data_IF_097918816242
#
_entry.id   IF_097918816242
#
_cell.length_a   1.000
_cell.length_b   1.000
_cell.length_c   1.000
_cell.angle_alpha   90.00
_cell.angle_beta   90.00
_cell.angle_gamma   90.00
#
_symmetry.space_group_name_H-M   'P 1'
#
loop_
_entity.id
_entity.type
_entity.pdbx_description
1 polymer ?
#
# COMPACT_ATOMS: atom_id res chain seq x y z
N UNK A 1 -19.88 7.52 2.64
CA UNK A 1 -19.95 6.70 3.67
C UNK A 1 -18.88 5.34 3.22
N UNK A 2 -17.63 4.82 2.96
CA UNK A 2 -17.26 3.73 2.26
C UNK A 2 -18.08 2.82 3.28
N UNK A 3 -18.10 1.20 2.46
CA UNK A 3 -18.40 0.36 3.51
C UNK A 3 -17.29 -0.35 4.26
N UNK A 4 -16.92 0.10 5.57
CA UNK A 4 -16.40 -0.36 6.79
C UNK A 4 -15.58 -1.91 6.44
N UNK A 5 -14.47 -2.27 6.43
CA UNK A 5 -13.55 -3.45 6.12
C UNK A 5 -13.58 -4.14 7.51
N UNK A 6 -14.59 -3.41 8.59
CA UNK A 6 -14.91 -4.28 10.18
C UNK A 6 -14.67 -6.34 10.38
N UNK A 7 -14.54 -6.58 9.16
CA UNK A 7 -14.83 -8.07 8.84
C UNK A 7 -13.91 -8.63 7.70
N UNK A 8 -12.40 -7.80 7.85
CA UNK A 8 -11.53 -8.73 7.57
C UNK A 8 -11.67 -10.07 7.92
N UNK A 9 -12.23 -11.30 7.17
CA UNK A 9 -12.12 -13.00 7.18
C UNK A 9 -10.65 -12.46 6.40
N UNK A 10 -9.89 -13.57 6.43
CA UNK A 10 -8.70 -14.22 5.61
C UNK A 10 -9.57 -14.61 4.32
N UNK A 11 -9.13 -13.98 3.44
CA UNK A 11 -9.20 -14.15 2.21
C UNK A 11 -8.55 -14.11 1.34
N UNK A 12 -7.99 -14.95 0.30
CA UNK A 12 -7.36 -15.01 -0.69
C UNK A 12 -8.11 -14.27 -2.40
N UNK A 13 -9.42 -14.04 -2.17
CA UNK A 13 -10.01 -13.35 -3.17
C UNK A 13 -10.02 -12.03 -2.69
N UNK A 14 -9.31 -10.76 -3.35
CA UNK A 14 -9.09 -9.51 -3.28
C UNK A 14 -10.66 -8.89 -2.96
N UNK A 15 -10.91 -8.18 -2.43
CA UNK A 15 -11.66 -7.03 -1.93
C UNK A 15 -11.54 -5.84 -2.81
N UNK A 16 -12.46 -5.46 -4.30
CA UNK A 16 -11.65 -4.78 -5.00
C UNK A 16 -12.78 -3.63 -4.95
N UNK A 17 -11.75 -2.15 -4.74
CA UNK A 17 -12.75 -0.65 -5.04
C UNK A 17 -12.22 -0.14 -6.00
N UNK A 18 -13.21 0.22 -6.89
CA UNK A 18 -12.72 1.46 -8.17
C UNK A 18 -13.19 2.99 -8.08
N UNK A 19 -12.28 3.29 -8.72
CA UNK A 19 -12.30 4.77 -8.20
C UNK A 19 -11.80 6.10 -9.21
N UNK A 20 -12.44 6.73 -9.93
CA UNK A 20 -11.63 7.67 -10.63
C UNK A 20 -10.36 8.28 -9.90
N UNK A 21 -9.47 8.48 -10.80
CA UNK A 21 -7.71 9.02 -10.58
C UNK A 21 -7.81 10.68 -10.23
N UNK A 22 -7.21 10.80 -8.92
CA UNK A 22 -7.59 12.75 -8.65
C UNK A 22 -6.51 13.14 -9.45
N UNK A 23 -5.89 12.34 -9.88
CA UNK A 23 -4.00 12.77 -10.16
C UNK A 23 -3.88 12.34 -11.67
N UNK A 24 -4.95 12.20 -12.51
CA UNK A 24 -4.96 11.80 -14.17
C UNK A 24 -6.34 12.09 -14.54
N UNK A 25 -6.13 12.42 -15.95
CA UNK A 25 -7.53 12.23 -16.84
C UNK A 25 -7.61 11.20 -17.54
N UNK A 26 -8.84 10.65 -17.52
CA UNK A 26 -9.13 8.93 -17.86
C UNK A 26 -8.14 8.00 -17.64
N UNK A 27 -8.36 8.34 -15.99
CA UNK A 27 -7.26 7.17 -15.58
C UNK A 27 -8.27 6.62 -14.09
N UNK A 28 -8.59 5.22 -13.78
CA UNK A 28 -9.34 4.32 -12.76
C UNK A 28 -8.54 4.10 -11.92
N UNK A 29 -8.49 4.27 -10.87
CA UNK A 29 -7.47 3.41 -9.30
C UNK A 29 -8.54 2.43 -9.32
N UNK A 30 -8.19 0.79 -9.03
CA UNK A 30 -8.31 -0.52 -8.97
C UNK A 30 -7.76 -0.87 -7.82
N UNK A 31 -8.44 -1.07 -6.54
CA UNK A 31 -7.57 -1.11 -5.55
C UNK A 31 -8.11 -2.50 -4.75
N UNK A 32 -7.13 -3.51 -5.09
CA UNK A 32 -7.42 -5.27 -4.77
C UNK A 32 -6.53 -4.90 -3.03
N UNK A 33 -7.68 -5.06 -2.00
CA UNK A 33 -7.35 -5.63 -0.55
C UNK A 33 -7.42 -6.99 -0.18
N UNK A 34 -6.55 -7.82 0.36
CA UNK A 34 -6.53 -9.25 0.87
C UNK A 34 -6.24 -8.89 1.91
N UNK A 35 -6.37 -10.03 2.71
CA UNK A 35 -5.93 -10.70 4.19
C UNK A 35 -5.61 -12.14 4.51
N UNK A 36 -4.60 -12.49 4.17
CA UNK A 36 -3.97 -13.97 4.24
C UNK A 36 -3.47 -13.85 5.51
N UNK A 37 -3.04 -15.21 5.76
CA UNK A 37 -2.37 -15.93 6.87
C UNK A 37 -1.00 -16.38 6.56
N UNK A 38 0.07 -16.31 7.43
CA UNK A 38 1.46 -16.45 6.90
C UNK A 38 1.41 -17.16 8.72
N UNK A 39 2.44 -18.16 8.38
CA UNK A 39 2.92 -18.80 9.08
C UNK A 39 4.93 -19.87 8.62
N UNK A 40 5.32 -18.71 9.72
CA UNK A 40 7.04 -19.16 9.21
C UNK A 40 7.72 -20.21 10.13
N UNK A 41 8.09 -20.74 9.95
CA UNK A 41 9.11 -21.75 11.39
C UNK A 41 10.31 -20.98 11.84
N UNK A 42 10.63 -21.07 12.75
CA UNK A 42 12.01 -20.67 12.75
C UNK A 42 13.52 -20.90 12.00
N UNK A 43 14.03 -19.25 12.10
CA UNK A 43 15.44 -19.72 11.63
C UNK A 43 16.32 -19.13 12.68
N UNK A 44 18.21 -19.49 11.93
CA UNK A 44 19.01 -19.42 12.77
C UNK A 44 18.96 -18.31 13.66
N UNK A 45 18.33 -17.63 13.73
CA UNK A 45 18.36 -15.96 14.43
C UNK A 45 17.48 -15.41 14.65
N UNK A 46 16.34 -16.10 13.90
CA UNK A 46 14.58 -15.47 14.11
C UNK A 46 13.69 -16.42 14.62
N UNK A 47 13.01 -16.05 15.54
CA UNK A 47 12.04 -17.08 16.20
C UNK A 47 10.67 -17.46 15.09
N UNK A 48 10.22 -18.94 15.22
CA UNK A 48 8.72 -19.18 14.21
C UNK A 48 8.20 -17.83 15.09
N UNK A 49 6.83 -17.23 13.77
CA UNK A 49 5.92 -16.36 13.76
C UNK A 49 4.93 -16.75 13.01
N UNK A 50 3.78 -16.12 13.53
CA UNK A 50 2.50 -16.44 12.79
C UNK A 50 2.00 -15.15 12.72
N UNK A 51 0.57 -14.88 11.80
CA UNK A 51 0.22 -13.77 11.99
C UNK A 51 -0.71 -14.15 10.00
N UNK A 52 -0.60 -12.27 9.96
CA UNK A 52 -1.36 -11.87 9.09
C UNK A 52 -0.95 -11.00 8.11
N UNK A 53 -1.05 -10.94 7.12
CA UNK A 53 -0.62 -10.39 6.16
C UNK A 53 -1.37 -9.39 5.29
N UNK A 54 -2.08 -7.83 5.51
CA UNK A 54 -2.78 -7.16 4.49
C UNK A 54 -2.34 -6.87 3.31
N UNK A 55 -2.60 -7.19 2.31
CA UNK A 55 -2.19 -6.86 0.88
C UNK A 55 -2.95 -5.53 0.34
N UNK A 56 -2.32 -4.61 -0.27
CA UNK A 56 -3.09 -4.05 -1.21
C UNK A 56 -2.58 -3.70 -2.28
N UNK A 57 -3.15 -4.08 -3.22
CA UNK A 57 -2.65 -3.68 -4.84
C UNK A 57 -3.61 -2.54 -5.60
N UNK A 58 -2.78 -1.37 -5.73
CA UNK A 58 -3.14 0.20 -6.91
C UNK A 58 -3.17 -0.18 -8.06
N UNK A 59 -3.82 -0.80 -8.85
CA UNK A 59 -3.78 -0.66 -10.21
C UNK A 59 -4.37 0.81 -10.94
N UNK A 60 -3.06 1.36 -11.67
CA UNK A 60 -3.67 2.40 -12.52
C UNK A 60 -4.13 2.32 -13.40
N UNK A 61 -4.97 1.84 -14.33
CA UNK A 61 -5.78 1.96 -16.12
C UNK A 61 -6.41 3.00 -16.29
N UNK A 62 -5.97 2.96 -17.74
CA UNK A 62 -6.49 3.97 -18.30
C UNK A 62 -8.05 3.69 -18.41
N UNK A 63 -8.73 4.63 -18.94
CA UNK A 63 -10.53 4.30 -18.38
C UNK A 63 -10.67 3.73 -19.90
N UNK A 64 -9.88 4.13 -20.83
CA UNK A 64 -10.35 3.70 -22.46
C UNK A 64 -10.15 2.29 -22.72
N UNK A 65 -8.71 2.22 -22.54
CA UNK A 65 -8.36 0.70 -23.08
C UNK A 65 -8.05 -0.49 -21.98
N UNK A 66 -8.25 0.24 -20.65
CA UNK A 66 -7.73 -0.50 -19.65
C UNK A 66 -6.53 -0.91 -19.60
N UNK A 67 -5.13 -0.45 -20.33
CA UNK A 67 -3.87 -0.88 -20.07
C UNK A 67 -3.49 0.13 -18.72
N UNK A 68 -2.54 -0.69 -18.42
CA UNK A 68 -1.47 0.00 -17.32
C UNK A 68 -1.05 1.41 -17.74
N UNK A 69 -1.67 2.03 -16.85
CA UNK A 69 -1.06 3.65 -16.62
C UNK A 69 -0.35 4.55 -15.64
N UNK A 70 0.75 4.40 -16.08
CA UNK A 70 1.46 5.04 -14.18
C UNK A 70 1.12 6.43 -14.18
N UNK A 71 0.70 6.60 -12.45
CA UNK A 71 0.09 7.83 -11.75
C UNK A 71 1.41 8.07 -10.76
N UNK A 72 1.91 9.27 -10.41
CA UNK A 72 2.57 9.94 -9.37
C UNK A 72 1.84 8.90 -8.03
N UNK A 73 3.34 8.20 -7.38
CA UNK A 73 2.64 7.37 -6.24
C UNK A 73 2.25 8.02 -4.93
N UNK A 74 1.86 9.22 -4.77
CA UNK A 74 1.18 9.82 -3.83
C UNK A 74 0.09 9.90 -3.53
N UNK A 75 -0.95 9.80 -4.61
CA UNK A 75 -2.39 9.39 -4.43
C UNK A 75 -2.28 7.71 -4.25
N UNK A 76 -1.79 6.95 -5.04
CA UNK A 76 -1.95 5.15 -4.56
C UNK A 76 -1.54 5.03 -2.91
N UNK A 77 -0.53 5.90 -2.68
CA UNK A 77 0.19 5.55 -1.16
C UNK A 77 -0.82 6.48 -0.56
N UNK A 78 -1.66 7.68 -0.77
CA UNK A 78 -2.92 7.79 0.33
C UNK A 78 -3.86 6.91 0.59
N UNK A 79 -4.49 6.07 -0.77
CA UNK A 79 -5.38 4.72 -0.31
C UNK A 79 -5.33 3.69 0.34
N UNK A 80 -3.47 3.07 0.08
CA UNK A 80 -3.13 2.48 1.21
C UNK A 80 -3.16 2.95 2.71
N UNK A 81 -2.88 4.34 2.98
CA UNK A 81 -2.51 4.39 4.21
C UNK A 81 -3.78 4.88 4.74
N UNK A 82 -5.10 4.67 4.46
CA UNK A 82 -6.43 5.03 4.57
C UNK A 82 -6.95 3.29 4.89
N UNK A 83 -6.59 2.54 3.87
CA UNK A 83 -7.28 1.03 4.43
C UNK A 83 -6.24 0.53 5.20
N UNK A 84 -5.39 1.01 5.87
CA UNK A 84 -4.32 0.69 7.05
C UNK A 84 -4.69 1.23 8.15
N UNK A 85 -5.21 2.26 8.32
CA UNK A 85 -5.47 3.01 9.23
C UNK A 85 -6.88 2.54 9.64
N UNK A 86 -7.83 2.07 8.89
CA UNK A 86 -9.09 1.45 9.25
C UNK A 86 -8.63 0.33 10.40
N UNK A 87 -7.33 -0.57 10.06
CA UNK A 87 -7.05 -1.42 11.30
C UNK A 87 -5.97 -1.11 11.86
N UNK A 88 -6.32 -0.04 12.35
CA UNK A 88 -5.17 1.33 13.09
C UNK A 88 -3.51 1.02 13.14
N UNK A 89 -3.35 0.76 12.19
CA UNK A 89 -2.27 0.49 11.72
C UNK A 89 -1.06 2.18 11.51
N UNK A 90 -0.52 2.73 12.37
CA UNK A 90 0.23 3.74 12.44
C UNK A 90 1.81 3.10 11.08
N UNK A 91 1.79 1.98 11.10
CA UNK A 91 2.78 1.45 10.03
C UNK A 91 2.37 0.59 8.66
N UNK A 92 3.15 0.18 7.89
CA UNK A 92 2.51 -0.18 6.30
C UNK A 92 3.89 -0.12 5.65
N UNK A 93 4.11 -1.22 4.63
CA UNK A 93 4.97 -0.84 3.91
C UNK A 93 5.15 -1.08 2.33
N UNK A 94 5.87 -0.15 1.62
CA UNK A 94 5.77 0.49 0.41
C UNK A 94 6.79 -0.62 -0.52
N UNK A 95 6.20 -1.93 -1.47
CA UNK A 95 6.88 -2.63 -1.90
C UNK A 95 7.78 -1.83 -3.28
N UNK A 96 7.04 -1.07 -4.05
CA UNK A 96 7.20 -0.77 -5.26
C UNK A 96 5.87 -1.35 -6.36
N UNK A 97 6.40 -1.08 -7.67
CA UNK A 97 5.81 -1.91 -8.34
C UNK A 97 6.21 -3.19 -9.04
N UNK A 98 5.56 -3.79 -7.93
CA UNK A 98 6.00 -5.65 -8.00
C UNK A 98 4.82 -6.29 -7.83
N UNK A 99 4.92 -7.98 -7.86
CA UNK A 99 4.23 -9.16 -7.61
C UNK A 99 4.64 -8.89 -5.98
N UNK A 100 3.91 -9.15 -4.78
CA UNK A 100 4.55 -8.87 -3.54
C UNK A 100 5.08 -10.00 -2.71
N UNK A 101 4.37 -11.55 -3.68
CA UNK A 101 5.03 -12.63 -3.68
C UNK A 101 6.38 -13.19 -4.16
N UNK A 102 6.50 -12.68 -5.41
CA UNK A 102 7.42 -13.09 -6.30
C UNK A 102 8.75 -11.95 -6.24
N UNK A 103 8.37 -10.76 -6.12
CA UNK A 103 9.33 -9.18 -5.96
C UNK A 103 9.33 -9.15 -7.67
N UNK A 104 8.46 -9.79 -8.65
CA UNK A 104 8.84 -9.45 -10.19
C UNK A 104 8.02 -8.15 -10.66
N UNK A 105 8.87 -7.18 -11.16
CA UNK A 105 8.37 -5.74 -11.64
C UNK A 105 7.19 -6.03 -12.47
N UNK A 106 5.96 -5.36 -12.15
CA UNK A 106 4.69 -5.55 -12.62
C UNK A 106 4.27 -3.73 -12.99
N UNK A 107 4.01 -3.84 -13.94
CA UNK A 107 3.74 -2.53 -14.61
C UNK A 107 2.25 -1.79 -14.34
N UNK A 108 2.35 -0.75 -13.42
CA UNK A 108 1.23 0.26 -13.54
C UNK A 108 0.15 -0.41 -12.55
N UNK A 109 1.20 -1.32 -11.46
CA UNK A 109 0.61 -2.05 -10.08
C UNK A 109 1.70 -1.21 -9.03
N UNK A 110 1.13 -0.65 -8.00
CA UNK A 110 1.97 -0.50 -7.09
C UNK A 110 1.67 -1.25 -5.54
N UNK A 111 2.22 -2.31 -5.15
CA UNK A 111 1.94 -3.20 -3.84
C UNK A 111 2.37 -2.54 -2.23
N UNK A 112 1.71 -2.73 -1.88
CA UNK A 112 1.66 -2.49 -0.17
C UNK A 112 1.33 -3.46 0.90
N UNK A 113 2.06 -3.80 1.71
CA UNK A 113 1.55 -4.62 2.92
C UNK A 113 1.95 -4.43 4.49
N UNK A 114 0.83 -4.69 5.14
CA UNK A 114 0.82 -4.65 6.40
C UNK A 114 0.96 -5.93 7.23
N UNK A 115 2.01 -5.63 8.37
CA UNK A 115 1.97 -7.53 8.61
C UNK A 115 1.43 -7.19 10.35
N UNK A 116 0.42 -8.18 10.56
CA UNK A 116 -0.36 -8.11 12.01
C UNK A 116 0.24 -9.83 12.69
N UNK A 117 0.04 -9.48 13.87
CA UNK A 117 0.67 -10.57 14.81
C UNK A 117 -1.37 -11.58 15.11
N UNK A 118 -1.22 -12.42 15.63
CA UNK A 118 -2.44 -13.55 15.76
C UNK A 118 -3.48 -12.51 16.41
N UNK A 119 -3.34 -11.33 17.10
CA UNK A 119 -3.90 -10.58 17.90
C UNK A 119 -4.42 -9.18 17.10
N UNK A 120 -4.22 -9.49 15.97
CA UNK A 120 -4.16 -8.19 14.93
C UNK A 120 -3.70 -6.88 15.03
N UNK A 121 -2.50 -7.02 15.84
CA UNK A 121 -1.98 -5.90 16.15
C UNK A 121 -0.73 -5.48 15.24
N UNK A 122 -0.48 -4.69 14.91
CA UNK A 122 0.45 -3.92 13.68
C UNK A 122 2.09 -4.45 14.19
N UNK A 123 2.77 -5.07 13.43
CA UNK A 123 3.96 -5.79 13.67
C UNK A 123 4.85 -4.95 12.56
N UNK A 124 6.04 -5.29 12.64
CA UNK A 124 7.09 -4.84 12.14
C UNK A 124 7.15 -5.79 10.91
N UNK A 125 7.88 -5.72 9.89
CA UNK A 125 7.62 -7.00 8.78
C UNK A 125 8.53 -8.31 9.53
N UNK A 126 8.39 -9.51 9.69
CA UNK A 126 9.48 -10.60 9.81
C UNK A 126 10.46 -10.49 9.03
N UNK A 127 11.55 -10.65 9.14
CA UNK A 127 12.61 -10.85 8.49
C UNK A 127 12.84 -11.99 7.55
N UNK A 128 11.45 -13.07 7.58
CA UNK A 128 11.33 -14.47 7.27
C UNK A 128 10.55 -14.33 5.97
N UNK A 129 9.76 -13.37 6.25
CA UNK A 129 9.01 -13.05 4.87
C UNK A 129 9.34 -11.73 4.30
N UNK A 130 10.65 -11.54 4.10
CA UNK A 130 10.72 -10.47 3.16
C UNK A 130 11.18 -10.75 2.07
N UNK A 131 10.46 -11.07 0.85
CA UNK A 131 10.94 -11.87 -0.15
C UNK A 131 11.51 -10.62 -1.63
N UNK A 132 10.96 -9.25 -1.11
CA UNK A 132 10.96 -8.44 -2.12
C UNK A 132 11.31 -6.75 -1.01
N UNK A 133 11.81 -5.65 -2.14
CA UNK A 133 12.36 -4.46 -0.77
C UNK A 133 11.52 -4.29 0.00
N UNK A 134 11.23 -4.07 1.17
CA UNK A 134 9.88 -3.07 2.02
C UNK A 134 10.81 -1.63 2.49
N UNK A 135 9.96 -1.13 1.90
CA UNK A 135 9.80 0.76 1.94
C UNK A 135 8.74 0.96 3.43
N UNK A 136 9.53 1.27 4.28
CA UNK A 136 8.45 1.58 5.67
C UNK A 136 8.08 2.75 4.95
N UNK A 137 6.36 3.16 5.10
CA UNK A 137 5.74 4.13 4.89
C UNK A 137 5.60 5.25 5.83
N UNK A 138 5.91 6.51 5.69
CA UNK A 138 5.93 7.30 6.44
C UNK A 138 4.34 7.57 7.14
N UNK A 139 4.18 7.64 8.04
CA UNK A 139 2.53 8.33 8.83
C UNK A 139 3.05 9.75 8.41
N UNK A 140 2.10 10.40 7.50
CA UNK A 140 2.03 11.95 7.36
C UNK A 140 3.41 12.46 7.41
N UNK A 141 3.40 12.58 5.69
CA UNK A 141 3.77 13.99 4.92
C UNK A 141 2.54 14.33 4.11
N UNK A 142 1.65 14.87 4.50
CA UNK A 142 0.58 15.47 3.41
C UNK A 142 1.27 16.92 2.98
N UNK A 143 1.10 17.01 1.30
CA UNK A 143 1.91 17.96 0.48
C UNK A 143 3.39 18.40 0.76
N UNK A 144 4.50 17.33 -0.21
CA UNK A 144 5.46 18.21 -0.11
C UNK A 144 5.15 19.71 -0.62
N UNK A 145 5.54 20.51 0.52
CA UNK A 145 5.37 22.37 0.21
C UNK A 145 6.76 22.37 -0.55
N UNK A 146 6.67 22.10 -1.68
CA UNK A 146 8.08 23.08 -2.67
C UNK A 146 7.89 24.54 -2.17
N UNK A 147 9.25 25.07 -1.63
CA UNK A 147 9.43 26.04 -0.71
C UNK A 147 9.41 26.87 -2.04
N UNK A 148 7.93 27.44 -1.90
CA UNK A 148 7.85 28.54 -2.75
C UNK A 148 8.63 29.72 -1.87
N UNK A 149 9.79 29.98 -2.58
CA UNK A 149 10.48 31.44 -1.86
C UNK A 149 9.55 32.27 -2.28
N UNK A 150 9.42 33.69 -1.34
CA UNK A 150 8.61 34.57 -1.71
C UNK A 150 8.86 35.23 -3.00
N UNK A 151 8.61 35.72 -3.92
CA UNK A 151 8.77 36.71 -4.82
C UNK A 151 9.79 37.99 -4.51
N UNK A 152 10.87 37.90 -5.47
CA UNK A 152 11.86 39.17 -4.85
C UNK A 152 10.97 40.20 -4.85
N UNK A 153 11.14 41.08 -4.10
CA UNK A 153 10.74 42.03 -3.06
C UNK A 153 10.64 43.51 -4.85
N UNK A 154 9.76 43.92 -5.27
CA UNK A 154 9.96 45.14 -6.05
C UNK A 154 10.19 46.19 -5.27
N UNK A 155 11.46 46.79 -5.18
CA UNK A 155 12.01 48.08 -4.76
C UNK A 155 11.52 48.36 -3.55
N UNK A 156 12.61 48.47 -2.83
CA UNK A 156 13.09 49.72 -1.81
C UNK A 156 14.70 50.05 -1.38
#
# INVERSE_FOLDING_TARGET
MLPLPTTLVPSAHPHIITTPARTGTHVELRIHTSLTVFEVAAALWAPAVSGFVVTVLVHSVDTATGLPRHLPTAEPNEWARAIFADVDAAQGYFLGAVDPDTGEHWDGQLAYRLYLDTDRQAIRVPAQVVGCPHYRMRAGDGIPRFGSSPPPDPAR
#
